data_IF_794286504199
#
_entry.id   IF_794286504199
#
_cell.length_a   1.000
_cell.length_b   1.000
_cell.length_c   1.000
_cell.angle_alpha   90.00
_cell.angle_beta   90.00
_cell.angle_gamma   90.00
#
_symmetry.space_group_name_H-M   'P 1'
#
loop_
_entity.id
_entity.type
_entity.pdbx_description
1 polymer ?
#
# COMPACT_ATOMS: atom_id res chain seq x y z
N UNK A 1 17.90 -12.54 4.62
CA UNK A 1 16.74 -12.61 4.70
C UNK A 1 15.95 -12.31 6.25
N UNK A 2 15.12 -11.09 6.57
CA UNK A 2 14.95 -11.07 7.89
C UNK A 2 13.68 -11.92 7.91
N UNK A 3 13.28 -11.74 9.80
CA UNK A 3 12.08 -12.61 10.39
C UNK A 3 11.43 -11.40 10.37
N UNK A 4 10.07 -11.83 10.82
CA UNK A 4 9.13 -11.27 11.62
C UNK A 4 9.44 -11.18 13.13
N UNK A 5 9.28 -10.03 13.53
CA UNK A 5 9.34 -10.02 15.09
C UNK A 5 8.54 -10.78 16.26
N UNK A 6 7.02 -11.37 15.02
CA UNK A 6 6.00 -12.19 15.34
C UNK A 6 5.71 -13.65 15.14
N UNK A 7 7.14 -13.98 14.38
CA UNK A 7 7.10 -15.40 13.73
C UNK A 7 6.45 -16.62 14.74
N UNK A 8 6.75 -15.84 15.75
CA UNK A 8 6.39 -17.39 16.89
C UNK A 8 5.19 -17.27 17.19
N UNK A 9 4.43 -16.44 17.18
CA UNK A 9 3.13 -16.08 17.51
C UNK A 9 2.30 -16.62 16.16
N UNK A 10 2.98 -16.28 15.70
CA UNK A 10 2.27 -16.54 13.74
C UNK A 10 1.94 -17.85 13.24
N UNK A 11 3.39 -18.66 14.11
CA UNK A 11 3.64 -20.33 13.59
C UNK A 11 2.40 -20.97 14.61
N UNK A 12 2.81 -20.87 15.74
CA UNK A 12 1.27 -21.20 16.74
C UNK A 12 0.07 -20.89 16.10
N UNK A 13 -0.58 -19.93 15.73
CA UNK A 13 -1.61 -19.55 14.73
C UNK A 13 -1.15 -20.93 13.42
N UNK A 14 -0.78 -21.07 13.41
CA UNK A 14 -0.93 -22.36 12.10
C UNK A 14 -0.34 -21.31 11.17
N UNK A 15 -0.04 -20.41 11.19
CA UNK A 15 0.49 -19.56 9.46
C UNK A 15 1.13 -20.14 8.50
N UNK A 16 1.13 -19.77 7.26
CA UNK A 16 1.73 -20.13 6.26
C UNK A 16 2.46 -18.91 5.78
N UNK A 17 3.85 -19.87 6.61
CA UNK A 17 5.17 -18.57 6.00
C UNK A 17 5.63 -18.60 4.80
N UNK A 18 6.17 -17.74 4.38
CA UNK A 18 6.27 -17.17 3.22
C UNK A 18 7.26 -16.19 3.23
N UNK A 19 8.57 -15.96 1.87
CA UNK A 19 8.92 -14.80 1.57
C UNK A 19 8.19 -13.57 1.08
N UNK A 20 8.30 -12.72 1.28
CA UNK A 20 7.79 -11.64 0.76
C UNK A 20 9.02 -10.26 0.94
N UNK A 21 9.42 -9.98 0.08
CA UNK A 21 10.51 -8.21 0.15
C UNK A 21 11.58 -8.30 1.31
N UNK A 22 12.46 -10.15 0.72
CA UNK A 22 13.10 -10.34 1.84
C UNK A 22 12.70 -10.63 3.53
N UNK A 23 11.56 -10.92 3.41
CA UNK A 23 11.60 -10.96 5.27
C UNK A 23 10.60 -12.78 5.01
N UNK A 24 10.47 -13.58 5.78
CA UNK A 24 9.17 -14.26 6.02
C UNK A 24 8.36 -14.05 7.07
N UNK A 25 7.22 -13.94 6.23
CA UNK A 25 6.10 -13.47 6.52
C UNK A 25 4.43 -14.07 6.69
N UNK A 26 3.82 -14.03 7.28
CA UNK A 26 2.33 -14.92 7.32
C UNK A 26 1.78 -14.34 5.67
N UNK A 27 1.95 -15.56 5.08
CA UNK A 27 1.14 -15.67 4.16
C UNK A 27 -0.41 -15.29 3.91
N UNK A 28 -0.76 -16.11 4.42
CA UNK A 28 -1.80 -16.78 4.73
C UNK A 28 -2.03 -17.52 6.41
N UNK A 29 -3.42 -17.58 7.09
CA UNK A 29 -3.79 -18.78 7.65
C UNK A 29 -4.74 -19.53 7.78
N UNK A 30 -5.86 -19.21 6.98
CA UNK A 30 -6.73 -20.25 6.33
C UNK A 30 -6.58 -20.24 4.79
N UNK A 31 -7.40 -19.79 4.55
CA UNK A 31 -7.75 -19.36 2.53
C UNK A 31 -7.59 -17.94 2.62
N UNK A 32 -7.22 -17.54 1.63
CA UNK A 32 -6.98 -15.99 1.31
C UNK A 32 -8.34 -15.36 1.27
N UNK A 33 -9.55 -16.13 0.93
CA UNK A 33 -10.56 -15.72 0.03
C UNK A 33 -11.44 -15.28 1.36
N UNK A 34 -11.31 -16.39 2.53
CA UNK A 34 -12.07 -16.28 3.49
C UNK A 34 -11.24 -14.97 4.70
N UNK A 35 -9.79 -14.88 4.69
CA UNK A 35 -9.02 -13.74 5.33
C UNK A 35 -9.72 -12.41 4.95
N UNK A 36 -9.86 -13.08 3.18
CA UNK A 36 -10.45 -11.15 2.60
C UNK A 36 -11.60 -10.91 2.97
N UNK A 37 -12.83 -11.81 2.60
CA UNK A 37 -13.92 -11.61 3.12
C UNK A 37 -14.00 -11.14 5.15
N UNK A 38 -13.43 -11.93 5.91
CA UNK A 38 -13.48 -11.14 6.58
C UNK A 38 -13.38 -9.37 6.91
N UNK A 39 -12.42 -8.86 6.38
CA UNK A 39 -12.35 -7.79 5.97
C UNK A 39 -13.05 -7.04 6.03
N UNK A 40 -13.88 -7.67 4.61
CA UNK A 40 -14.80 -6.49 4.03
C UNK A 40 -16.44 -6.74 4.77
N UNK A 41 -16.02 -7.69 5.36
CA UNK A 41 -17.75 -7.72 6.53
C UNK A 41 -17.31 -8.18 8.07
N UNK A 42 -16.32 -7.86 8.26
CA UNK A 42 -16.27 -7.90 9.60
C UNK A 42 -14.81 -7.11 10.37
N UNK A 43 -13.65 -8.10 10.66
CA UNK A 43 -12.32 -7.52 11.08
C UNK A 43 -11.44 -8.75 10.56
N UNK A 44 -9.92 -8.06 10.68
CA UNK A 44 -8.50 -8.82 10.85
C UNK A 44 -7.60 -8.29 10.93
N UNK A 45 -6.90 -8.83 11.55
CA UNK A 45 -5.32 -7.96 11.92
C UNK A 45 -4.54 -8.53 10.99
N UNK A 46 -3.37 -7.87 10.60
CA UNK A 46 -2.25 -8.20 9.96
C UNK A 46 -1.00 -8.08 10.22
N UNK A 47 -0.49 -8.94 10.34
CA UNK A 47 1.60 -8.27 10.55
C UNK A 47 1.74 -7.82 9.37
N UNK A 48 2.48 -6.77 9.42
CA UNK A 48 2.79 -5.93 8.26
C UNK A 48 4.25 -5.23 9.10
N UNK A 49 5.17 -5.73 9.87
CA UNK A 49 6.41 -5.37 10.44
C UNK A 49 7.55 -5.36 9.62
N UNK A 50 7.21 -6.42 7.94
CA UNK A 50 8.21 -6.07 7.11
C UNK A 50 8.63 -4.28 6.44
N UNK A 51 7.58 -3.41 6.87
CA UNK A 51 7.58 -2.25 6.51
C UNK A 51 8.65 -1.41 7.15
N UNK A 52 9.45 -0.43 5.94
CA UNK A 52 10.26 -0.12 6.69
C UNK A 52 9.37 1.22 7.69
N UNK A 53 10.03 1.66 8.95
CA UNK A 53 10.19 2.73 9.82
C UNK A 53 11.04 3.58 10.22
N UNK A 54 10.98 4.58 9.20
CA UNK A 54 12.07 5.34 10.06
C UNK A 54 11.92 6.59 10.33
N UNK A 55 12.63 7.58 11.43
CA UNK A 55 12.31 8.58 12.41
C UNK A 55 13.02 9.22 11.71
N UNK A 56 13.28 10.74 10.87
CA UNK A 56 13.71 11.66 10.45
C UNK A 56 13.78 12.77 11.31
N UNK A 57 15.00 13.42 11.21
CA UNK A 57 15.04 14.24 11.94
C UNK A 57 15.83 15.98 11.62
N UNK A 58 15.15 17.12 11.53
CA UNK A 58 15.98 17.79 10.83
C UNK A 58 15.05 18.91 10.45
N UNK A 59 15.77 19.95 9.91
CA UNK A 59 14.77 20.97 8.94
C UNK A 59 13.97 20.53 8.08
N UNK A 60 12.31 20.94 8.50
CA UNK A 60 10.87 20.27 7.70
C UNK A 60 11.45 20.83 5.73
N UNK A 61 11.81 22.00 5.70
CA UNK A 61 12.62 22.91 4.61
C UNK A 61 12.70 21.52 3.41
N UNK A 62 13.89 20.86 4.25
CA UNK A 62 15.01 19.76 3.23
C UNK A 62 13.84 18.42 3.26
N UNK A 63 13.17 18.28 4.03
CA UNK A 63 12.55 17.11 3.95
C UNK A 63 10.92 17.76 2.71
N UNK A 64 10.63 18.16 2.50
CA UNK A 64 9.58 19.06 1.82
C UNK A 64 10.27 19.02 0.24
N UNK A 65 11.20 19.28 0.23
CA UNK A 65 12.16 18.91 -1.09
C UNK A 65 12.29 17.95 -1.69
N UNK A 66 12.25 16.92 -0.56
CA UNK A 66 12.45 15.09 -1.30
C UNK A 66 11.36 14.28 -1.89
N UNK A 67 9.97 15.32 -0.89
CA UNK A 67 8.66 14.41 -1.20
C UNK A 67 7.83 15.73 -2.02
N UNK A 68 7.37 14.60 -2.62
CA UNK A 68 6.21 15.22 -3.65
C UNK A 68 5.12 15.75 -3.24
N UNK A 69 4.41 15.62 -1.92
CA UNK A 69 3.21 16.25 -1.15
C UNK A 69 3.54 17.52 -0.10
N UNK A 70 3.08 18.20 0.23
CA UNK A 70 3.32 19.37 1.03
C UNK A 70 2.98 18.76 2.41
N UNK A 71 4.32 19.00 3.18
CA UNK A 71 4.41 18.91 4.66
C UNK A 71 3.80 20.01 5.45
N UNK A 72 4.01 21.21 5.03
CA UNK A 72 4.29 22.28 6.30
C UNK A 72 3.12 23.04 6.30
N UNK A 73 1.93 22.36 5.29
CA UNK A 73 0.17 23.04 6.32
C UNK A 73 -0.27 21.97 6.56
N UNK A 74 0.58 20.57 7.30
CA UNK A 74 0.13 19.83 7.92
C UNK A 74 0.19 19.94 9.64
N UNK A 75 -0.54 20.24 10.19
CA UNK A 75 -0.60 20.24 11.75
C UNK A 75 0.53 19.14 12.75
N UNK A 76 0.84 18.86 13.48
CA UNK A 76 1.79 17.61 13.67
C UNK A 76 0.31 16.70 14.58
N UNK A 77 0.75 15.66 14.72
CA UNK A 77 -0.18 14.46 14.91
C UNK A 77 -1.07 14.28 13.87
N UNK A 78 -0.47 14.70 12.06
CA UNK A 78 -1.43 14.12 11.16
C UNK A 78 -0.30 13.36 10.27
N UNK A 79 -0.75 12.57 9.32
CA UNK A 79 0.26 11.39 8.41
C UNK A 79 -0.44 12.60 6.82
N UNK A 80 0.36 12.75 6.58
CA UNK A 80 0.82 12.77 5.28
C UNK A 80 0.85 11.78 4.42
N UNK A 81 -0.07 11.24 3.20
CA UNK A 81 0.16 10.28 1.99
C UNK A 81 -1.22 10.15 1.68
N UNK A 82 -1.46 8.96 1.05
CA UNK A 82 0.67 8.60 0.27
C UNK A 82 0.62 9.83 -0.30
N UNK A 83 2.03 9.92 -0.48
CA UNK A 83 3.43 10.96 -0.71
C UNK A 83 4.30 9.59 -1.48
N UNK A 84 5.09 10.96 -2.22
CA UNK A 84 6.31 10.10 -3.09
C UNK A 84 7.72 10.75 -2.92
N UNK A 85 8.80 10.11 -2.41
CA UNK A 85 10.11 10.51 -3.13
C UNK A 85 10.03 10.20 -4.80
N UNK A 86 10.84 11.00 -5.32
CA UNK A 86 10.85 10.91 -6.77
C UNK A 86 12.18 11.06 -7.51
N UNK A 87 12.47 10.19 -8.54
CA UNK A 87 13.84 11.05 -9.28
C UNK A 87 13.99 12.09 -9.81
N UNK A 88 15.04 12.74 -11.30
CA UNK A 88 14.96 13.64 -11.36
C UNK A 88 14.34 13.56 -12.87
N UNK A 89 14.08 12.23 -13.08
CA UNK A 89 12.83 12.04 -13.89
C UNK A 89 11.37 11.66 -13.95
N UNK A 90 11.15 12.02 -12.71
CA UNK A 90 9.62 11.98 -12.24
C UNK A 90 9.53 10.02 -11.69
N UNK A 91 10.39 9.35 -11.90
CA UNK A 91 9.77 8.68 -11.61
C UNK A 91 9.86 7.98 -10.04
N UNK A 92 9.19 6.63 -9.54
CA UNK A 92 9.23 6.52 -8.10
C UNK A 92 10.15 6.12 -7.80
N UNK A 93 10.88 6.39 -6.83
CA UNK A 93 12.17 5.87 -5.65
C UNK A 93 11.34 5.33 -4.55
N UNK A 94 10.27 5.47 -4.10
CA UNK A 94 9.38 5.12 -3.36
C UNK A 94 8.22 5.70 -2.74
N UNK A 95 6.38 5.41 -2.61
CA UNK A 95 5.32 5.63 -2.23
C UNK A 95 5.64 5.67 -0.49
N UNK A 96 5.11 6.57 -0.08
CA UNK A 96 5.27 6.23 1.73
C UNK A 96 4.31 7.36 2.31
N UNK A 97 4.20 6.69 3.66
CA UNK A 97 3.60 7.46 4.23
C UNK A 97 4.44 8.37 5.44
N UNK A 98 4.00 9.37 5.60
CA UNK A 98 4.68 10.35 6.82
C UNK A 98 3.74 10.77 7.92
N UNK A 99 4.62 10.89 8.91
CA UNK A 99 3.92 10.98 10.65
C UNK A 99 4.58 11.75 10.70
N UNK A 100 3.78 13.46 10.75
CA UNK A 100 4.23 14.47 11.31
C UNK A 100 4.61 14.93 12.89
N UNK A 101 5.67 14.47 13.80
CA UNK A 101 5.37 14.64 15.09
C UNK A 101 5.75 15.80 15.36
N UNK A 102 6.19 16.76 15.04
CA UNK A 102 6.47 17.87 15.14
C UNK A 102 7.24 18.68 13.85
N UNK A 103 7.59 20.10 13.63
CA UNK A 103 7.81 20.63 12.70
C UNK A 103 9.82 20.32 11.94
N UNK A 104 10.30 19.72 13.56
CA UNK A 104 11.47 19.10 12.91
C UNK A 104 11.48 17.53 13.30
N UNK A 105 10.30 16.86 13.55
CA UNK A 105 10.67 15.26 13.25
C UNK A 105 9.39 14.74 12.45
N UNK A 106 9.80 13.93 11.94
CA UNK A 106 8.84 13.05 11.47
C UNK A 106 9.05 10.89 11.61
N UNK A 107 7.98 10.52 11.01
CA UNK A 107 8.23 9.59 10.83
C UNK A 107 7.73 8.72 9.81
N UNK A 108 8.30 8.09 9.15
CA UNK A 108 7.97 7.76 7.30
C UNK A 108 8.11 6.09 7.65
N UNK A 109 6.88 5.66 6.53
CA UNK A 109 6.39 4.47 6.64
C UNK A 109 6.96 4.31 5.40
N UNK A 110 8.22 2.78 4.71
CA UNK A 110 8.36 2.98 3.48
C UNK A 110 8.06 1.78 3.34
N UNK A 111 7.74 1.29 1.84
CA UNK A 111 7.89 0.07 1.36
C UNK A 111 9.41 -0.91 1.84
N UNK A 112 8.60 -1.95 2.19
CA UNK A 112 10.04 -2.85 2.82
C UNK A 112 11.27 -2.96 2.12
N UNK A 113 11.09 -2.85 0.80
CA UNK A 113 12.70 -3.19 -0.46
C UNK A 113 13.44 -2.02 -0.59
N UNK A 114 12.52 -0.67 -0.15
CA UNK A 114 12.87 0.71 -0.29
C UNK A 114 13.54 1.31 0.52
N UNK A 115 13.38 0.41 1.88
CA UNK A 115 13.91 1.08 3.37
C UNK A 115 15.30 1.63 3.16
N UNK A 116 16.35 0.62 2.83
CA UNK A 116 17.72 1.23 2.84
C UNK A 116 18.00 2.05 1.85
N UNK A 117 17.04 1.98 0.34
CA UNK A 117 17.25 2.96 -0.95
C UNK A 117 17.02 4.42 -0.34
N UNK A 118 15.48 4.30 0.43
CA UNK A 118 14.82 5.74 1.10
C UNK A 118 16.10 5.77 2.46
N UNK A 119 16.63 5.80 2.98
CA UNK A 119 17.45 6.19 4.06
C UNK A 119 18.97 6.40 3.18
N UNK A 120 19.17 5.97 2.59
CA UNK A 120 20.48 7.06 1.61
C UNK A 120 20.01 8.10 0.83
N UNK A 121 18.43 7.66 0.16
CA UNK A 121 18.26 9.11 -0.82
C UNK A 121 17.99 10.01 0.08
N UNK A 122 17.88 9.89 1.64
CA UNK A 122 17.31 11.16 2.33
C UNK A 122 18.85 11.82 2.89
N UNK A 123 19.97 10.72 3.44
CA UNK A 123 21.19 10.90 3.73
C UNK A 123 21.83 11.73 2.02
N UNK A 124 21.59 10.94 1.37
CA UNK A 124 22.86 12.06 -0.58
C UNK A 124 21.88 13.15 -0.46
N UNK A 125 20.51 13.85 -0.32
CA UNK A 125 20.05 14.82 -0.67
C UNK A 125 19.37 15.69 0.37
N UNK A 126 20.38 15.73 1.33
CA UNK A 126 19.71 16.42 2.73
C UNK A 126 20.76 16.82 3.92
N UNK A 127 20.74 17.16 4.76
CA UNK A 127 21.20 17.48 5.95
C UNK A 127 20.77 16.72 7.64
N UNK A 128 19.15 16.23 6.57
CA UNK A 128 18.24 15.16 8.28
C UNK A 128 19.19 14.26 8.27
N UNK A 129 18.81 13.48 9.47
CA UNK A 129 19.46 13.09 10.42
C UNK A 129 18.58 11.57 9.82
N UNK A 130 18.35 10.46 9.81
CA UNK A 130 17.70 9.43 9.82
C UNK A 130 17.79 8.05 10.47
N UNK A 131 17.13 7.93 11.79
CA UNK A 131 17.10 6.74 12.59
C UNK A 131 16.30 5.42 11.82
N UNK A 132 16.59 4.62 11.91
CA UNK A 132 15.82 3.22 11.27
C UNK A 132 14.95 2.42 12.78
N UNK A 133 13.72 2.57 12.80
CA UNK A 133 13.05 1.99 13.89
C UNK A 133 12.70 0.39 13.61
N UNK A 134 12.74 0.35 12.03
CA UNK A 134 12.19 -0.97 11.54
C UNK A 134 12.41 -2.19 12.84
N UNK A 135 13.60 -2.55 13.05
CA UNK A 135 13.95 -3.75 14.14
C UNK A 135 13.70 -3.79 15.47
N UNK A 136 13.48 -2.30 16.03
CA UNK A 136 12.65 -1.85 17.21
C UNK A 136 11.10 -1.74 17.62
N UNK A 137 10.65 -1.57 16.59
CA UNK A 137 8.94 -1.61 16.94
C UNK A 137 8.64 -2.52 15.60
N UNK A 138 7.34 -3.73 16.22
CA UNK A 138 6.95 -4.30 15.33
C UNK A 138 5.64 -3.33 14.33
N UNK A 139 4.60 -4.17 14.21
CA UNK A 139 3.73 -3.23 13.31
C UNK A 139 2.37 -4.38 12.89
N UNK A 140 1.16 -3.79 13.74
CA UNK A 140 0.25 -4.46 13.19
C UNK A 140 -0.68 -3.59 13.09
N UNK A 141 -1.99 -4.00 11.45
CA UNK A 141 -2.68 -3.77 11.22
C UNK A 141 -3.83 -3.94 11.42
N UNK A 142 -5.28 -3.45 12.01
CA UNK A 142 -6.40 -4.17 12.63
C UNK A 142 -7.05 -3.29 11.27
N UNK A 143 -7.95 -4.24 10.57
CA UNK A 143 -8.90 -3.48 9.36
C UNK A 143 -10.09 -3.91 9.37
N UNK A 144 -11.57 -3.66 8.62
CA UNK A 144 -12.72 -3.93 8.72
C UNK A 144 -13.57 -3.02 9.04
N UNK A 145 -14.74 -3.54 8.08
CA UNK A 145 -15.73 -3.15 7.88
C UNK A 145 -16.36 -2.32 9.06
N UNK A 146 -16.52 -3.68 10.42
CA UNK A 146 -17.48 -3.48 11.31
C UNK A 146 -16.11 -3.37 13.00
N UNK A 147 -14.40 -2.96 12.15
CA UNK A 147 -13.67 -2.72 13.56
C UNK A 147 -13.91 -1.96 14.70
N UNK A 148 -14.95 -0.87 14.87
CA UNK A 148 -15.61 -0.47 15.87
C UNK A 148 -16.46 -1.33 16.56
N UNK A 149 -17.28 -2.28 16.23
CA UNK A 149 -17.94 -3.64 16.58
C UNK A 149 -17.15 -4.31 17.87
N UNK A 150 -15.55 -4.38 17.45
CA UNK A 150 -15.25 -5.42 18.32
C UNK A 150 -13.42 -4.79 19.32
N UNK A 151 -13.82 -3.36 19.70
CA UNK A 151 -12.64 -2.63 19.68
C UNK A 151 -13.10 -1.17 20.13
N UNK A 152 -13.08 -1.00 21.29
CA UNK A 152 -13.33 1.07 21.21
C UNK A 152 -12.62 1.37 20.08
N UNK A 153 -13.73 2.82 20.02
CA UNK A 153 -13.17 3.52 18.89
C UNK A 153 -12.33 4.56 19.26
N UNK A 154 -11.40 4.39 18.76
CA UNK A 154 -10.02 5.62 18.90
C UNK A 154 -10.53 6.68 19.09
N UNK A 155 -9.66 7.84 19.76
CA UNK A 155 -9.96 9.14 20.39
C UNK A 155 -9.01 9.44 18.68
N UNK A 156 -9.06 8.82 17.74
CA UNK A 156 -7.88 8.86 16.79
C UNK A 156 -8.82 9.54 15.69
N UNK A 157 -8.31 10.74 14.54
CA UNK A 157 -9.49 10.82 13.04
C UNK A 157 -8.88 9.76 12.09
N UNK A 158 -9.50 9.73 11.48
CA UNK A 158 -8.60 9.16 10.00
C UNK A 158 -7.59 9.96 9.80
N UNK A 159 -6.13 9.77 9.00
CA UNK A 159 -5.18 10.21 8.94
C UNK A 159 -4.64 10.93 10.22
N UNK A 160 -4.67 10.65 11.64
CA UNK A 160 -3.90 10.99 12.55
C UNK A 160 -3.56 10.27 13.14
N UNK A 161 -2.57 10.11 14.16
CA UNK A 161 -1.81 9.39 15.54
C UNK A 161 -1.66 10.12 16.51
N UNK A 162 -0.98 9.18 17.36
CA UNK A 162 -0.74 9.41 18.79
C UNK A 162 -0.01 8.77 19.38
N UNK A 163 1.27 9.25 19.90
CA UNK A 163 2.67 8.56 20.04
C UNK A 163 2.26 8.15 21.69
N UNK A 164 3.32 7.38 22.18
CA UNK A 164 3.13 6.55 23.48
C UNK A 164 1.86 6.82 24.40
N UNK A 165 0.98 5.94 23.62
CA UNK A 165 -0.71 5.57 23.80
C UNK A 165 -0.60 4.36 24.64
N UNK A 166 -2.01 3.92 25.25
CA UNK A 166 -2.25 2.46 25.08
C UNK A 166 -3.08 2.14 24.68
N UNK A 167 -3.45 0.87 23.96
CA UNK A 167 -3.99 0.35 23.30
C UNK A 167 -4.44 -1.17 23.78
N UNK A 168 -5.69 -1.66 24.18
CA UNK A 168 -6.24 -2.66 24.93
C UNK A 168 -5.41 -3.00 26.08
N UNK A 169 -5.23 -1.57 26.86
CA UNK A 169 -4.13 -1.86 28.00
C UNK A 169 -2.85 -2.13 27.85
N UNK A 170 -2.19 -2.04 26.86
CA UNK A 170 -0.84 -2.29 26.52
C UNK A 170 -0.52 -0.81 26.06
N UNK A 171 1.17 -0.61 26.75
CA UNK A 171 1.43 0.58 25.88
C UNK A 171 2.28 0.86 24.60
N UNK A 172 1.38 1.30 23.48
CA UNK A 172 2.56 1.27 21.97
C UNK A 172 3.33 2.43 22.39
N UNK A 173 4.20 2.65 21.16
CA UNK A 173 5.03 3.77 20.79
C UNK A 173 3.83 4.26 19.68
N UNK A 174 3.45 3.82 18.91
CA UNK A 174 2.13 4.71 17.91
C UNK A 174 0.94 3.66 17.66
N UNK A 175 -0.27 4.86 17.97
CA UNK A 175 -1.71 4.32 17.79
C UNK A 175 -2.12 5.05 16.35
N UNK A 176 -1.96 4.48 14.87
CA UNK A 176 -2.84 5.61 14.05
C UNK A 176 -4.35 4.81 13.38
N UNK A 177 -4.77 5.84 13.00
CA UNK A 177 -6.22 5.25 12.23
C UNK A 177 -5.72 5.58 10.44
N UNK A 178 -5.00 4.95 10.34
CA UNK A 178 -4.42 4.13 8.36
C UNK A 178 -4.60 2.99 8.56
N UNK A 179 -4.38 2.43 7.04
CA UNK A 179 -4.50 1.08 6.55
C UNK A 179 -4.40 1.10 4.80
N UNK A 180 -4.34 0.21 4.36
CA UNK A 180 -4.22 -0.01 3.12
C UNK A 180 -5.31 -1.14 2.28
N UNK A 181 -6.52 -1.47 3.17
CA UNK A 181 -7.54 -2.20 2.55
C UNK A 181 -8.86 -1.37 2.13
N UNK A 182 -8.85 -0.18 1.85
CA UNK A 182 -9.67 0.21 1.89
C UNK A 182 -10.87 0.29 2.72
N UNK A 183 -11.33 -0.41 4.01
CA UNK A 183 -11.74 -0.51 5.38
C UNK A 183 -10.99 0.25 6.12
N UNK A 184 -11.85 0.40 7.23
CA UNK A 184 -11.57 1.38 8.71
C UNK A 184 -10.77 0.54 9.10
N UNK A 185 -9.80 1.09 9.83
CA UNK A 185 -8.59 0.66 11.01
C UNK A 185 -8.06 1.19 11.62
N UNK A 186 -7.25 0.49 12.12
CA UNK A 186 -5.95 1.32 12.87
C UNK A 186 -4.58 0.56 12.79
N UNK A 187 -3.20 1.07 12.76
CA UNK A 187 -2.01 0.32 12.92
C UNK A 187 -1.24 0.57 14.25
N UNK A 188 -0.88 0.00 14.92
CA UNK A 188 -0.44 -0.25 15.72
C UNK A 188 1.44 -0.54 16.30
N UNK A 189 2.37 0.72 16.52
CA UNK A 189 3.67 0.04 16.73
C UNK A 189 3.80 -0.04 18.00
N UNK A 190 4.99 -1.15 17.90
CA UNK A 190 5.33 -1.78 19.30
C UNK A 190 6.56 -2.39 19.54
N UNK A 191 6.99 -3.03 20.49
CA UNK A 191 8.12 -4.01 20.37
C UNK A 191 7.30 -5.49 20.40
N UNK A 192 7.94 -6.57 20.12
CA UNK A 192 7.24 -8.09 19.94
C UNK A 192 6.38 -8.54 20.81
N UNK A 193 6.85 -7.98 22.33
CA UNK A 193 6.25 -8.51 23.32
C UNK A 193 4.68 -7.75 23.76
N UNK A 194 5.01 -6.91 23.84
CA UNK A 194 3.90 -6.25 23.68
C UNK A 194 2.65 -6.40 22.50
N UNK A 195 3.23 -6.35 21.07
CA UNK A 195 2.62 -6.93 19.92
C UNK A 195 2.00 -8.50 20.25
N UNK A 196 2.68 -8.81 20.55
CA UNK A 196 2.21 -10.41 21.10
C UNK A 196 1.16 -10.47 22.27
N UNK A 197 1.48 -9.69 22.76
CA UNK A 197 0.13 -9.70 24.27
C UNK A 197 -1.22 -9.06 23.50
N UNK A 198 -0.85 -7.57 22.19
CA UNK A 198 -2.21 -7.56 21.15
C UNK A 198 -2.90 -8.34 20.78
N UNK A 199 -2.01 -9.19 20.04
CA UNK A 199 -2.56 -10.47 19.41
C UNK A 199 -2.98 -11.25 20.11
N UNK A 200 -3.06 -11.75 21.38
CA UNK A 200 -3.69 -12.22 22.21
C UNK A 200 -5.25 -12.13 22.56
N UNK A 201 -5.21 -10.64 23.09
CA UNK A 201 -6.40 -9.58 22.99
C UNK A 201 -7.09 -9.96 21.76
N UNK A 202 -6.44 -9.47 20.57
CA UNK A 202 -7.37 -9.22 19.49
C UNK A 202 -8.03 -10.79 19.24
N UNK A 203 -7.35 -12.15 19.56
CA UNK A 203 -8.03 -13.15 19.31
C UNK A 203 -9.16 -13.30 20.57
N UNK A 204 -9.22 -13.00 21.91
CA UNK A 204 -10.21 -13.46 22.90
C UNK A 204 -11.09 -12.36 22.70
N UNK A 205 -10.80 -11.38 21.83
CA UNK A 205 -11.94 -10.72 21.07
C UNK A 205 -12.74 -10.75 19.92
N UNK A 206 -11.85 -12.20 19.35
CA UNK A 206 -12.58 -12.92 18.28
C UNK A 206 -12.14 -12.45 17.12
N UNK A 207 -11.26 -11.32 17.02
CA UNK A 207 -10.76 -10.96 15.92
C UNK A 207 -9.37 -11.68 15.50
N UNK A 208 -9.42 -12.59 13.59
CA UNK A 208 -8.80 -13.23 13.37
C UNK A 208 -7.37 -12.29 12.72
N UNK A 209 -6.42 -13.34 12.35
CA UNK A 209 -5.92 -12.70 11.61
C UNK A 209 -6.15 -13.31 10.31
N UNK A 210 -5.40 -12.21 9.77
CA UNK A 210 -4.79 -12.73 7.74
C UNK A 210 -3.93 -12.57 7.36
N UNK A 211 -3.34 -12.99 6.21
CA UNK A 211 -2.12 -13.29 5.69
C UNK A 211 -2.39 -11.92 4.14
N UNK A 212 -0.49 -11.62 4.06
CA UNK A 212 -0.26 -11.10 3.16
C UNK A 212 -0.92 -10.90 1.74
N UNK A 213 -1.20 -12.51 1.17
CA UNK A 213 -2.04 -12.17 0.02
C UNK A 213 -3.73 -11.93 -0.08
N UNK A 214 -4.32 -11.95 1.14
CA UNK A 214 -5.39 -11.21 1.40
C UNK A 214 -5.39 -10.04 1.16
N UNK A 215 -3.72 -8.99 2.36
CA UNK A 215 -4.16 -7.78 2.52
C UNK A 215 -3.99 -7.27 0.53
N UNK A 216 -3.08 -8.37 0.12
CA UNK A 216 -2.66 -7.89 -1.74
C UNK A 216 -4.04 -7.81 -2.52
N UNK A 217 -4.71 -9.11 -2.09
CA UNK A 217 -6.46 -9.21 -3.17
C UNK A 217 -7.26 -7.64 -2.51
N UNK A 218 -7.05 -6.88 -1.12
CA UNK A 218 -8.07 -6.11 -0.98
C UNK A 218 -7.40 -5.08 -1.41
N UNK A 219 -5.90 -4.50 -1.04
CA UNK A 219 -5.52 -3.56 -2.01
C UNK A 219 -5.66 -3.55 -3.31
N UNK A 220 -5.82 -4.33 -3.84
CA UNK A 220 -6.41 -4.55 -5.50
C UNK A 220 -7.73 -3.83 -6.31
N UNK A 221 -8.45 -4.13 -4.91
CA UNK A 221 -10.31 -4.13 -5.03
C UNK A 221 -9.69 -2.25 -5.19
N UNK A 222 -9.24 -1.82 -4.06
CA UNK A 222 -9.41 -0.30 -4.19
C UNK A 222 -8.39 0.69 -5.27
N UNK A 223 -7.31 -0.59 -6.11
CA UNK A 223 -6.32 0.28 -6.81
C UNK A 223 -5.11 0.91 -6.33
N UNK A 224 -4.95 0.25 -4.81
CA UNK A 224 -3.77 0.77 -4.35
C UNK A 224 -2.48 0.29 -5.30
N UNK A 225 -1.50 0.70 -5.45
CA UNK A 225 0.05 0.66 -6.05
C UNK A 225 0.42 -0.61 -4.85
N UNK A 226 1.38 -1.28 -5.46
CA UNK A 226 2.45 -1.90 -4.47
C UNK A 226 4.37 -1.63 -5.47
N UNK A 227 5.26 -1.16 -4.66
CA UNK A 227 6.07 -0.76 -5.65
C UNK A 227 7.10 -2.14 -6.01
N UNK A 228 7.66 -1.62 -6.94
CA UNK A 228 8.12 -2.81 -7.82
C UNK A 228 6.90 -3.96 -8.86
N UNK A 229 6.13 -3.79 -8.13
CA UNK A 229 4.50 -4.68 -8.95
C UNK A 229 3.79 -3.64 -9.85
N UNK A 230 3.70 -2.38 -9.15
CA UNK A 230 2.57 -1.39 -9.98
C UNK A 230 3.22 -0.13 -10.69
N UNK A 231 4.21 0.23 -9.99
CA UNK A 231 5.10 1.48 -9.73
C UNK A 231 6.47 0.90 -9.08
N UNK A 232 7.61 1.80 -10.05
CA UNK A 232 8.77 1.71 -10.07
C UNK A 232 9.73 2.84 -10.51
N UNK A 233 10.91 2.93 -10.90
CA UNK A 233 11.67 4.52 -10.92
C UNK A 233 11.08 4.78 -12.29
N UNK A 234 10.36 3.80 -13.44
CA UNK A 234 10.61 4.41 -14.65
C UNK A 234 9.17 5.11 -14.43
N UNK A 235 8.16 4.58 -14.19
CA UNK A 235 6.65 5.19 -13.50
C UNK A 235 6.94 6.39 -13.25
N UNK A 236 6.20 7.54 -13.80
CA UNK A 236 5.60 9.13 -12.90
C UNK A 236 4.43 8.43 -12.23
N UNK A 237 4.16 9.60 -10.67
CA UNK A 237 2.45 9.18 -10.67
C UNK A 237 1.31 9.95 -11.71
N UNK A 238 1.72 10.64 -12.96
CA UNK A 238 0.74 11.20 -13.80
C UNK A 238 0.75 9.48 -14.43
N UNK A 239 1.63 8.98 -14.86
CA UNK A 239 1.23 7.90 -15.71
C UNK A 239 0.50 6.53 -14.43
N UNK A 240 0.99 6.62 -13.36
CA UNK A 240 0.19 5.94 -12.31
C UNK A 240 -1.20 6.49 -12.09
N UNK A 241 -1.84 7.57 -12.36
CA UNK A 241 -3.13 8.04 -11.95
C UNK A 241 -3.07 8.29 -9.91
N UNK A 242 -1.81 8.61 -9.79
CA UNK A 242 -1.36 8.29 -8.79
C UNK A 242 -1.37 9.75 -8.27
N UNK A 243 -2.40 10.48 -7.71
CA UNK A 243 -2.36 11.85 -7.24
C UNK A 243 -1.43 12.48 -5.80
N UNK A 244 -0.23 11.81 -5.87
CA UNK A 244 0.67 12.04 -4.58
C UNK A 244 1.37 13.01 -4.35
N UNK A 245 1.17 14.36 -5.14
CA UNK A 245 1.83 15.66 -5.21
C UNK A 245 1.47 16.70 -5.07
N UNK A 246 1.49 17.41 -4.74
CA UNK A 246 1.48 19.38 -4.59
C UNK A 246 1.72 20.21 -5.51
N UNK A 247 1.73 20.44 -6.69
CA UNK A 247 1.97 21.88 -7.69
C UNK A 247 2.52 22.87 -7.07
N UNK A 248 2.07 22.99 -5.59
CA UNK A 248 2.43 24.81 -5.49
C UNK A 248 3.46 24.60 -4.88
N UNK A 249 4.68 23.86 -4.96
CA UNK A 249 5.56 23.47 -3.98
C UNK A 249 6.27 22.90 -4.86
N UNK A 250 7.81 23.49 -4.64
CA UNK A 250 9.25 22.22 -5.25
C UNK A 250 9.36 21.41 -4.53
N UNK A 251 9.31 20.38 -5.59
CA UNK A 251 9.70 18.80 -4.98
C UNK A 251 10.83 18.34 -6.25
N UNK A 252 11.96 17.38 -6.30
CA UNK A 252 12.46 16.59 -6.86
C UNK A 252 11.44 15.78 -8.13
N UNK A 253 12.01 16.18 -9.47
CA UNK A 253 11.11 15.33 -10.44
C UNK A 253 9.88 16.06 -10.71
N UNK A 254 9.34 17.27 -9.82
CA UNK A 254 8.74 18.04 -10.52
C UNK A 254 8.24 18.66 -11.92
N UNK A 255 9.54 18.84 -12.91
CA UNK A 255 9.57 19.10 -14.08
C UNK A 255 8.86 17.97 -14.78
N UNK A 256 9.89 17.14 -14.80
CA UNK A 256 8.46 15.97 -15.78
C UNK A 256 7.17 15.66 -15.04
N UNK A 257 6.76 15.93 -14.32
CA UNK A 257 5.48 16.19 -13.45
C UNK A 257 4.78 16.55 -14.51
N UNK A 258 4.96 18.10 -14.40
CA UNK A 258 4.89 19.16 -14.93
C UNK A 258 4.61 18.71 -16.64
N UNK A 259 5.73 18.65 -17.41
CA UNK A 259 5.58 18.10 -18.88
C UNK A 259 4.81 17.07 -18.83
N UNK A 260 4.53 15.83 -18.46
CA UNK A 260 3.42 14.96 -18.31
C UNK A 260 2.07 15.26 -18.26
N UNK A 261 1.67 16.73 -17.35
CA UNK A 261 0.63 16.94 -17.09
C UNK A 261 0.25 18.00 -18.62
N UNK A 262 1.18 18.40 -19.22
CA UNK A 262 1.33 19.66 -20.45
C UNK A 262 0.81 18.81 -21.70
N UNK A 263 1.81 17.62 -21.71
CA UNK A 263 2.04 17.23 -22.91
C UNK A 263 1.62 16.00 -23.24
N UNK A 264 0.75 14.76 -21.70
CA UNK A 264 0.32 13.91 -21.85
C UNK A 264 1.56 12.62 -21.33
N UNK A 265 1.01 11.67 -21.51
CA UNK A 265 2.06 10.66 -21.02
C UNK A 265 1.67 9.29 -22.20
N UNK A 266 2.64 8.66 -22.35
CA UNK A 266 2.64 7.18 -23.33
C UNK A 266 2.01 5.86 -22.86
N UNK A 267 1.56 5.95 -21.83
CA UNK A 267 0.84 5.27 -20.88
C UNK A 267 0.23 5.33 -19.72
N UNK A 268 -1.03 5.10 -19.41
CA UNK A 268 -1.97 5.26 -18.27
C UNK A 268 -2.52 4.07 -17.24
N UNK A 269 -2.42 4.19 -16.14
CA UNK A 269 -2.65 2.68 -15.29
C UNK A 269 -4.27 2.80 -14.88
N UNK A 270 -4.78 1.36 -15.00
CA UNK A 270 -6.02 1.63 -15.16
C UNK A 270 -6.63 -0.14 -14.40
N UNK A 271 -7.49 0.13 -13.94
CA UNK A 271 -7.75 -1.51 -13.71
C UNK A 271 -9.01 -2.43 -14.87
N UNK A 272 -8.94 -3.38 -14.58
CA UNK A 272 -10.07 -4.60 -15.58
C UNK A 272 -10.56 -5.15 -14.38
N UNK A 273 -11.49 -5.69 -15.24
CA UNK A 273 -12.39 -7.45 -14.59
C UNK A 273 -12.59 -8.14 -15.91
N UNK A 274 -12.37 -9.09 -15.41
CA UNK A 274 -12.82 -10.44 -16.61
C UNK A 274 -14.27 -10.51 -16.14
N UNK A 275 -14.74 -11.38 -17.12
CA UNK A 275 -15.95 -12.23 -16.99
C UNK A 275 -15.96 -12.58 -15.88
N UNK A 276 -17.30 -12.72 -15.24
CA UNK A 276 -17.45 -13.09 -13.87
C UNK A 276 -17.52 -15.12 -13.96
N UNK A 277 -17.23 -15.73 -15.21
CA UNK A 277 -17.19 -17.22 -15.58
C UNK A 277 -15.44 -17.77 -16.00
N UNK A 278 -14.77 -16.24 -16.14
CA UNK A 278 -13.18 -16.68 -16.69
C UNK A 278 -12.34 -16.28 -15.04
N UNK A 279 -11.58 -17.56 -15.06
CA UNK A 279 -10.89 -17.79 -13.49
C UNK A 279 -9.38 -17.37 -14.00
N UNK A 280 -8.93 -17.98 -15.05
CA UNK A 280 -7.69 -17.89 -15.73
C UNK A 280 -7.33 -15.64 -14.84
N UNK A 281 -6.09 -16.01 -14.11
CA UNK A 281 -5.76 -14.49 -13.38
C UNK A 281 -4.53 -14.62 -14.20
N UNK A 282 -4.60 -13.71 -15.07
CA UNK A 282 -3.31 -12.79 -15.69
C UNK A 282 -1.98 -12.61 -14.63
N UNK A 283 -0.62 -12.60 -15.04
CA UNK A 283 0.27 -12.49 -14.20
C UNK A 283 0.96 -11.32 -14.93
N UNK A 284 2.01 -10.33 -13.75
CA UNK A 284 2.68 -9.13 -14.37
C UNK A 284 3.20 -9.59 -15.89
N UNK A 285 2.93 -8.41 -16.73
CA UNK A 285 3.73 -8.68 -17.95
C UNK A 285 3.01 -9.19 -19.09
N UNK A 286 2.03 -9.82 -18.73
CA UNK A 286 1.07 -10.66 -19.47
C UNK A 286 0.32 -8.95 -20.62
N UNK A 287 0.33 -9.25 -22.27
CA UNK A 287 -0.23 -8.56 -22.84
C UNK A 287 -1.11 -8.06 -22.56
N UNK A 288 -2.18 -6.60 -22.66
CA UNK A 288 -3.16 -6.05 -22.76
C UNK A 288 -3.20 -5.96 -24.11
N UNK A 289 -4.36 -6.55 -25.23
CA UNK A 289 -4.34 -6.59 -26.67
C UNK A 289 -5.48 -5.45 -27.39
N UNK A 290 -6.04 -5.03 -28.09
CA UNK A 290 -6.83 -4.50 -28.63
C UNK A 290 -8.09 -5.26 -28.90
N UNK A 291 -8.76 -4.84 -28.89
CA UNK A 291 -10.47 -5.72 -28.67
C UNK A 291 -10.15 -6.68 -29.86
N UNK A 292 -9.69 -6.31 -31.20
CA UNK A 292 -9.85 -7.58 -31.92
C UNK A 292 -8.72 -8.18 -31.57
N UNK A 293 -7.56 -8.58 -30.67
CA UNK A 293 -6.61 -8.77 -30.34
C UNK A 293 -5.50 -9.08 -31.09
N UNK A 294 -5.45 -8.16 -32.13
CA UNK A 294 -4.04 -7.96 -32.91
C UNK A 294 -3.18 -6.71 -33.01
N UNK A 295 -3.24 -6.39 -31.94
CA UNK A 295 -1.87 -5.59 -31.35
C UNK A 295 -1.87 -5.31 -29.90
N UNK A 296 -0.71 -5.41 -29.26
CA UNK A 296 -0.56 -5.45 -27.95
C UNK A 296 -0.67 -3.30 -27.63
N UNK A 297 -1.52 -3.17 -26.74
CA UNK A 297 -1.99 -1.88 -26.58
C UNK A 297 -1.75 -1.66 -25.21
N UNK A 298 -1.21 -2.88 -23.82
CA UNK A 298 -0.44 -3.00 -22.47
C UNK A 298 -0.33 -3.73 -22.24
N UNK A 299 0.07 -3.63 -20.46
CA UNK A 299 0.78 -5.00 -19.85
C UNK A 299 0.30 -4.71 -18.78
N UNK A 300 -0.28 -6.19 -18.16
CA UNK A 300 -0.82 -6.18 -16.62
C UNK A 300 0.17 -5.80 -15.75
N UNK A 301 0.23 -5.25 -14.10
CA UNK A 301 1.08 -5.37 -13.58
C UNK A 301 0.70 -6.14 -12.05
N UNK A 302 -0.78 -6.21 -11.28
CA UNK A 302 -1.14 -6.54 -10.73
C UNK A 302 -2.41 -7.21 -10.68
N UNK A 303 -2.85 -8.33 -10.42
CA UNK A 303 -4.32 -9.47 -10.86
C UNK A 303 -4.82 -10.34 -9.35
N UNK A 304 -5.38 -10.63 -9.12
CA UNK A 304 -6.22 -11.22 -8.38
C UNK A 304 -7.36 -11.84 -8.12
N UNK A 305 -7.79 -12.95 -8.13
CA UNK A 305 -9.27 -13.32 -7.61
C UNK A 305 -9.79 -12.42 -6.42
N UNK A 306 -10.85 -11.67 -6.87
CA UNK A 306 -11.64 -10.72 -5.24
C UNK A 306 -12.60 -11.75 -5.66
N UNK A 307 -12.85 -12.08 -4.13
CA UNK A 307 -14.05 -13.28 -3.32
C UNK A 307 -15.07 -12.56 -3.07
N UNK A 308 -14.96 -11.02 -2.94
CA UNK A 308 -15.79 -10.06 -2.73
C UNK A 308 -17.00 -9.71 -4.01
N UNK A 309 -16.02 -9.38 -5.26
CA UNK A 309 -16.90 -9.61 -6.51
C UNK A 309 -16.65 -10.95 -7.17
N UNK A 310 -16.56 -11.79 -7.20
CA UNK A 310 -16.52 -13.27 -7.43
C UNK A 310 -16.20 -13.30 -8.72
N UNK A 311 -15.08 -12.99 -8.93
CA UNK A 311 -14.42 -12.40 -10.10
C UNK A 311 -13.28 -11.83 -10.00
N UNK A 312 -11.72 -12.77 -11.65
CA UNK A 312 -10.87 -12.02 -11.67
C UNK A 312 -10.87 -10.28 -12.38
N UNK A 313 -9.87 -9.89 -11.37
CA UNK A 313 -9.72 -8.32 -11.42
C UNK A 313 -8.29 -7.79 -10.94
N UNK A 314 -7.89 -6.66 -12.09
CA UNK A 314 -6.45 -6.37 -12.26
C UNK A 314 -6.59 -4.65 -12.56
N UNK A 315 -5.13 -4.88 -12.48
CA UNK A 315 -4.73 -3.26 -12.95
C UNK A 315 -3.41 -3.98 -13.97
N UNK A 316 -3.07 -2.15 -14.63
CA UNK A 316 -1.86 -2.80 -15.91
C UNK A 316 -2.02 -1.40 -16.73
N UNK A 317 -0.94 -0.80 -17.63
CA UNK A 317 -0.45 0.20 -18.07
C UNK A 317 -0.84 -0.22 -19.46
N UNK A 318 -2.07 1.24 -19.89
CA UNK A 318 -2.59 0.88 -21.46
C UNK A 318 -2.04 2.21 -21.90
N UNK A 319 -1.96 2.28 -23.44
CA UNK A 319 -1.80 3.27 -24.19
C UNK A 319 -3.40 4.25 -24.05
N UNK A 320 -2.94 5.77 -24.21
CA UNK A 320 -3.94 6.65 -23.93
C UNK A 320 -5.31 6.33 -24.82
N UNK A 321 -4.86 6.25 -26.27
CA UNK A 321 -5.65 5.69 -27.24
C UNK A 321 -6.59 4.33 -26.85
N UNK A 322 -6.63 3.33 -26.06
CA UNK A 322 -7.71 2.26 -25.91
C UNK A 322 -7.49 2.63 -24.03
N UNK A 323 -7.72 3.70 -23.62
CA UNK A 323 -7.37 3.95 -21.85
C UNK A 323 -9.09 4.45 -21.82
N UNK A 324 -9.75 3.82 -21.92
CA UNK A 324 -11.62 4.42 -22.29
C UNK A 324 -12.30 3.17 -21.09
N UNK A 325 -12.67 3.81 -20.03
CA UNK A 325 -13.52 3.30 -18.99
C UNK A 325 -15.20 2.76 -19.66
N UNK A 326 -14.94 1.25 -19.34
CA UNK A 326 -16.02 0.48 -19.76
C UNK A 326 -15.81 0.04 -21.13
N UNK A 327 -14.72 0.21 -21.82
CA UNK A 327 -14.32 -0.89 -22.81
C UNK A 327 -14.00 -1.72 -23.05
N UNK A 328 -14.09 -2.99 -23.62
CA UNK A 328 -13.57 -3.96 -23.28
C UNK A 328 -12.00 -4.57 -24.48
N UNK A 329 -10.83 -4.58 -24.14
CA UNK A 329 -9.76 -5.05 -24.60
C UNK A 329 -9.63 -6.62 -23.82
N UNK A 330 -8.72 -7.21 -24.58
CA UNK A 330 -8.62 -8.95 -24.40
C UNK A 330 -6.78 -8.84 -23.62
N UNK A 331 -6.61 -9.63 -22.96
CA UNK A 331 -5.21 -10.05 -22.01
C UNK A 331 -4.93 -11.46 -22.61
N UNK A 332 -3.84 -11.27 -23.14
CA UNK A 332 -3.21 -12.29 -23.38
C UNK A 332 -3.26 -13.47 -22.55
N UNK A 333 -3.55 -14.73 -22.16
CA UNK A 333 -3.25 -15.32 -21.00
C UNK A 333 -2.94 -16.89 -21.69
N UNK A 334 -1.45 -16.97 -21.68
CA UNK A 334 -1.06 -18.42 -22.25
C UNK A 334 -1.37 -19.06 -23.89
N UNK A 335 -1.46 -17.62 -24.44
CA UNK A 335 -2.13 -18.09 -25.91
C UNK A 335 -3.92 -17.71 -25.91
N UNK A 336 -4.25 -17.73 -25.11
CA UNK A 336 -5.80 -17.59 -24.93
C UNK A 336 -6.28 -16.18 -24.61
N UNK A 337 -6.58 -15.48 -25.75
CA UNK A 337 -7.88 -14.13 -25.45
C UNK A 337 -8.56 -13.83 -24.75
N UNK A 338 -8.53 -13.74 -23.49
CA UNK A 338 -9.41 -13.18 -22.86
C UNK A 338 -9.90 -11.98 -22.58
N UNK A 339 -11.35 -12.04 -22.70
CA UNK A 339 -12.13 -10.31 -22.72
C UNK A 339 -11.64 -9.44 -21.19
N UNK A 340 -11.36 -8.62 -21.17
CA UNK A 340 -11.29 -7.71 -20.24
C UNK A 340 -12.16 -6.14 -20.29
N UNK A 341 -12.92 -5.80 -19.15
CA UNK A 341 -13.86 -4.39 -19.26
C UNK A 341 -12.79 -3.67 -18.23
N UNK A 342 -12.09 -2.32 -19.21
CA UNK A 342 -11.57 -1.84 -18.16
C UNK A 342 -12.47 -0.92 -17.39
N UNK A 343 -11.72 -0.70 -16.40
CA UNK A 343 -12.17 0.34 -15.04
C UNK A 343 -11.55 1.28 -14.25
N UNK A 344 -11.98 2.13 -13.92
CA UNK A 344 -11.64 2.77 -12.73
C UNK A 344 -11.64 2.28 -11.31
N UNK A 345 -10.85 2.80 -10.56
CA UNK A 345 -10.29 2.88 -9.13
C UNK A 345 -11.34 3.85 -8.36
N UNK A 346 -11.79 2.86 -7.31
CA UNK A 346 -11.53 1.75 -7.08
C UNK A 346 -12.27 0.71 -7.84
N UNK A 347 -12.19 -0.63 -7.63
CA UNK A 347 -13.14 -1.73 -8.56
C UNK A 347 -14.15 -2.27 -7.74
N UNK A 348 -14.57 -1.64 -6.46
CA UNK A 348 -15.34 -2.02 -5.67
C UNK A 348 -16.01 -1.05 -5.28
N UNK A 349 -17.51 -1.30 -4.85
CA UNK A 349 -17.84 0.26 -3.77
C UNK A 349 -18.07 -0.01 -2.39
N UNK A 350 -17.33 0.77 -2.19
CA UNK A 350 -16.67 0.55 -0.63
C UNK A 350 -17.56 1.73 0.58
N UNK A 351 -19.54 1.69 -0.49
CA UNK A 351 -20.49 2.72 0.34
C UNK A 351 -21.31 1.44 0.96
#
# INVERSE_FOLDING_TARGET
>A
MFSSPLLDIETKLNADIGEFANWKMPMKYTSYQDEHLLVRRSVAFFDISHMGRLKVSGNQNELELLVSKEISKNKPNSIIGPTAFLNDKGGFEDDVMIYKVSENEFLIVTNAINREKITNWIGKNSGLNVEDLTFKYGMLAIQGRNVWNFIEKAEVKPLEFILNTKFLGENVFLLSRSGWTGEDGLEVWADANTLTSIIQKLLKLGIKPAGLIARDSLRQEMGYVLYGEDIDSNITPVEARYWVFSLDKDFIGKEKIMEHIENGVNRIRLGFKLKKDDRLLPRKDYKIKSPLGSRDVGYVTSSTFSPYLNRVIGMGYIKPEYAYIGYELAIDIRGKQVKAKISDFPLINTR
#
